data_IF_881107584522
#
_entry.id   IF_881107584522
#
_cell.length_a   1.000
_cell.length_b   1.000
_cell.length_c   1.000
_cell.angle_alpha   90.00
_cell.angle_beta   90.00
_cell.angle_gamma   90.00
#
_symmetry.space_group_name_H-M   'P 1'
#
loop_
_entity.id
_entity.type
_entity.pdbx_description
1 polymer ?
#
# COMPACT_ATOMS: atom_id res chain seq x y z
N UNK A 1 26.78 5.80 -26.51
CA UNK A 1 25.77 5.07 -27.81
C UNK A 1 24.35 5.79 -26.97
N UNK A 2 24.14 6.46 -28.39
CA UNK A 2 22.44 7.13 -28.63
C UNK A 2 21.65 5.94 -28.80
N UNK A 3 20.72 5.93 -28.04
CA UNK A 3 19.48 5.13 -27.94
C UNK A 3 18.66 4.99 -29.02
N UNK A 4 18.47 4.47 -30.18
CA UNK A 4 17.73 5.01 -31.33
C UNK A 4 16.30 4.71 -30.66
N UNK A 5 15.45 5.96 -30.28
CA UNK A 5 13.76 6.37 -29.88
C UNK A 5 13.08 6.04 -31.42
N UNK A 6 12.90 5.26 -32.16
CA UNK A 6 12.20 5.80 -33.35
C UNK A 6 10.52 5.87 -33.27
N UNK A 7 10.16 5.11 -31.94
CA UNK A 7 8.72 4.62 -32.01
C UNK A 7 8.77 5.56 -30.49
N UNK A 8 9.57 6.72 -29.91
CA UNK A 8 9.04 6.98 -28.99
C UNK A 8 8.05 8.03 -28.91
N UNK A 9 6.78 8.62 -28.09
CA UNK A 9 5.91 9.48 -28.33
C UNK A 9 6.76 10.68 -27.93
N UNK A 10 5.98 11.60 -28.77
CA UNK A 10 6.32 13.45 -29.16
C UNK A 10 5.85 13.84 -27.25
N UNK A 11 6.68 14.67 -26.81
CA UNK A 11 6.56 15.48 -25.37
C UNK A 11 6.52 14.30 -24.35
N UNK A 12 7.32 13.61 -24.34
CA UNK A 12 7.81 12.08 -23.37
C UNK A 12 8.99 12.39 -22.85
N UNK A 13 9.51 12.84 -21.55
CA UNK A 13 11.09 12.72 -21.58
C UNK A 13 11.56 11.79 -21.56
N UNK A 14 12.81 11.83 -22.34
CA UNK A 14 13.63 10.02 -22.90
C UNK A 14 14.27 9.30 -21.41
N UNK A 15 15.04 10.81 -20.46
CA UNK A 15 15.62 10.31 -19.13
C UNK A 15 14.74 10.88 -17.92
N UNK A 16 14.12 10.23 -16.97
CA UNK A 16 13.99 10.83 -15.71
C UNK A 16 14.80 10.77 -14.59
N UNK A 17 14.77 11.62 -13.83
CA UNK A 17 14.74 11.77 -12.48
C UNK A 17 14.30 11.38 -11.37
N UNK A 18 14.52 10.28 -10.62
CA UNK A 18 13.97 9.67 -9.28
C UNK A 18 14.28 10.09 -8.20
N UNK A 19 13.28 10.63 -7.33
CA UNK A 19 13.30 10.99 -5.81
C UNK A 19 14.16 9.82 -4.95
N UNK A 20 15.23 9.83 -4.40
CA UNK A 20 15.07 9.20 -3.19
C UNK A 20 14.68 8.94 -2.36
N UNK A 21 13.35 8.67 -1.96
CA UNK A 21 12.84 8.92 -0.59
C UNK A 21 11.97 7.32 -0.79
N UNK A 22 11.32 7.44 0.67
CA UNK A 22 10.47 6.46 1.05
C UNK A 22 9.44 6.12 0.49
N UNK A 23 8.62 5.33 0.13
CA UNK A 23 7.50 5.01 -0.57
C UNK A 23 6.27 5.87 0.19
N UNK A 24 5.87 6.21 1.77
CA UNK A 24 4.78 6.42 1.86
C UNK A 24 4.91 7.80 1.93
N UNK A 25 6.14 8.49 1.20
CA UNK A 25 6.33 10.01 1.18
C UNK A 25 5.43 10.25 -0.22
N UNK A 26 5.02 9.64 -0.97
CA UNK A 26 4.06 9.95 -2.14
C UNK A 26 2.58 10.38 -1.35
N UNK A 27 2.22 9.60 -0.12
CA UNK A 27 0.94 9.82 0.30
C UNK A 27 1.40 11.06 1.52
N UNK A 28 2.69 11.02 2.28
CA UNK A 28 2.20 11.97 3.38
C UNK A 28 2.62 13.56 1.89
N UNK A 29 3.21 13.68 1.01
CA UNK A 29 3.36 14.98 0.20
C UNK A 29 1.81 15.11 -0.55
N UNK A 30 0.89 14.37 -0.51
CA UNK A 30 -0.52 14.12 -1.30
C UNK A 30 -1.38 14.73 -0.03
N UNK A 31 -0.96 14.57 1.23
CA UNK A 31 -1.85 14.70 2.32
C UNK A 31 -1.38 16.39 2.78
N UNK A 32 0.01 16.88 3.02
CA UNK A 32 0.36 18.34 2.70
C UNK A 32 -0.43 18.97 2.07
N UNK A 33 -0.42 18.60 0.34
CA UNK A 33 -0.91 19.48 -0.72
C UNK A 33 -2.18 19.48 -0.88
N UNK A 34 -2.96 18.32 -0.63
CA UNK A 34 -4.83 18.34 -0.95
C UNK A 34 -4.98 17.61 0.34
N UNK A 35 -5.38 17.84 1.44
CA UNK A 35 -5.47 17.28 2.55
C UNK A 35 -6.79 16.88 2.40
N UNK A 36 -7.62 17.75 1.56
CA UNK A 36 -8.99 18.09 1.60
C UNK A 36 -9.60 16.65 0.71
N UNK A 37 -9.03 16.58 -0.25
CA UNK A 37 -8.96 15.32 -1.50
C UNK A 37 -9.20 14.44 -1.20
N UNK A 38 -10.19 13.39 -2.06
CA UNK A 38 -10.82 11.79 -1.84
C UNK A 38 -9.25 11.35 -2.14
N UNK A 39 -9.01 10.47 -1.18
CA UNK A 39 -7.53 9.48 -1.39
C UNK A 39 -8.37 8.34 -2.36
N UNK A 40 -9.65 7.39 -1.07
CA UNK A 40 -9.89 6.83 -1.68
C UNK A 40 -12.41 6.90 -1.32
N UNK A 41 -12.14 6.19 -2.47
CA UNK A 41 -13.92 6.22 -2.68
C UNK A 41 -14.13 4.77 -2.68
N UNK A 42 -14.84 4.59 -1.98
CA UNK A 42 -15.09 2.89 -1.93
C UNK A 42 -16.49 2.42 -1.15
N UNK A 43 -17.53 2.16 -1.95
CA UNK A 43 -18.96 1.08 -1.00
C UNK A 43 -19.62 2.50 -0.61
N UNK A 44 -19.58 3.90 -1.30
CA UNK A 44 -20.01 5.34 -0.97
C UNK A 44 -19.23 5.85 0.24
N UNK A 45 -18.22 5.44 0.68
CA UNK A 45 -17.76 6.02 1.57
C UNK A 45 -16.12 7.03 1.43
N UNK A 46 -15.69 8.17 1.75
CA UNK A 46 -14.90 8.81 0.81
C UNK A 46 -13.85 8.80 2.40
N UNK A 47 -12.62 8.74 2.04
CA UNK A 47 -11.71 8.96 2.83
C UNK A 47 -10.36 9.71 2.07
N UNK A 48 -10.25 11.26 2.61
CA UNK A 48 -9.26 12.09 2.62
C UNK A 48 -7.75 11.68 2.21
N UNK A 49 -6.74 12.33 1.91
CA UNK A 49 -5.84 11.98 1.74
C UNK A 49 -5.19 12.64 3.20
N UNK A 50 -5.56 13.50 4.20
CA UNK A 50 -5.25 13.60 5.38
C UNK A 50 -6.14 12.54 6.25
N UNK A 51 -7.07 12.02 6.19
CA UNK A 51 -7.32 10.76 7.03
C UNK A 51 -6.63 9.67 6.90
N UNK A 52 -6.29 9.41 5.35
CA UNK A 52 -5.20 8.25 4.52
C UNK A 52 -4.26 7.89 5.60
N UNK A 53 -3.79 9.27 5.80
CA UNK A 53 -2.19 9.50 5.94
C UNK A 53 -1.99 9.16 7.87
N UNK A 54 -3.38 10.11 8.50
CA UNK A 54 -3.12 9.94 9.69
C UNK A 54 -3.71 8.33 10.27
N UNK A 55 -4.74 7.60 9.58
CA UNK A 55 -4.67 6.06 9.94
C UNK A 55 -3.62 5.18 9.72
N UNK A 56 -2.90 6.02 8.72
CA UNK A 56 -2.10 4.78 8.68
C UNK A 56 -0.63 5.00 9.37
N UNK A 57 -0.32 6.69 10.02
CA UNK A 57 0.41 7.27 11.03
C UNK A 57 -0.20 6.25 12.69
N UNK A 58 -1.10 5.96 12.78
CA UNK A 58 -1.84 5.43 13.97
C UNK A 58 -1.90 3.57 13.58
N UNK A 59 -1.75 3.08 12.98
CA UNK A 59 -1.63 1.83 12.32
C UNK A 59 -0.17 1.45 13.05
N UNK A 60 0.91 2.62 12.30
CA UNK A 60 2.48 2.22 11.91
C UNK A 60 3.20 2.36 13.84
N UNK A 61 1.78 3.43 14.73
CA UNK A 61 2.63 2.79 16.03
C UNK A 61 1.80 1.78 16.26
N UNK A 62 0.42 1.32 16.15
CA UNK A 62 -0.16 -0.14 16.58
C UNK A 62 0.90 -0.73 16.13
N UNK A 63 1.71 -0.70 14.92
CA UNK A 63 2.81 -2.54 14.63
C UNK A 63 3.98 -2.18 15.64
N UNK A 64 4.24 -1.05 15.58
CA UNK A 64 5.67 -0.97 16.52
C UNK A 64 5.21 -1.33 18.57
N UNK A 65 4.33 -0.82 18.95
CA UNK A 65 3.64 -1.38 20.03
C UNK A 65 3.37 -2.89 20.13
N UNK A 66 3.11 -3.35 18.96
CA UNK A 66 3.02 -4.72 19.06
C UNK A 66 4.72 -5.73 18.11
N UNK A 67 5.33 -4.98 18.76
CA UNK A 67 7.20 -5.51 18.18
C UNK A 67 7.45 -5.46 17.12
N UNK A 68 6.87 -4.72 15.88
CA UNK A 68 6.98 -4.99 14.88
C UNK A 68 8.11 -3.65 14.17
N UNK A 69 9.22 -4.39 13.79
CA UNK A 69 10.24 -3.52 14.06
C UNK A 69 10.58 -3.53 12.09
N UNK A 70 11.75 -2.38 11.88
CA UNK A 70 12.38 -2.13 10.17
C UNK A 70 12.67 -3.96 9.70
N UNK A 71 12.60 -4.07 8.71
CA UNK A 71 12.81 -5.26 7.99
C UNK A 71 11.92 -6.32 8.30
N UNK A 72 11.16 -6.10 8.97
CA UNK A 72 10.26 -7.65 9.76
C UNK A 72 8.77 -7.11 8.56
N UNK A 73 8.79 -8.48 8.47
CA UNK A 73 7.96 -9.01 6.98
C UNK A 73 6.02 -9.37 7.59
N UNK A 74 5.35 -8.40 6.67
CA UNK A 74 3.94 -8.10 7.13
C UNK A 74 3.35 -8.65 5.76
N UNK A 75 2.52 -9.64 6.07
CA UNK A 75 1.64 -10.61 5.02
C UNK A 75 0.50 -9.70 5.01
N UNK A 76 -0.22 -8.65 4.09
CA UNK A 76 -1.53 -8.36 3.78
C UNK A 76 -2.35 -9.45 3.00
N UNK A 77 -3.33 -9.89 3.50
CA UNK A 77 -4.27 -11.11 3.10
C UNK A 77 -5.86 -10.31 2.37
N UNK A 78 -6.01 -9.32 2.26
CA UNK A 78 -7.08 -8.47 1.79
C UNK A 78 -7.25 -7.77 0.67
N UNK A 79 -9.04 -7.89 0.34
CA UNK A 79 -9.01 -7.27 -0.89
C UNK A 79 -8.76 -5.86 -0.91
N UNK A 80 -8.99 -4.97 -2.19
CA UNK A 80 -8.83 -3.36 -2.12
C UNK A 80 -10.21 -3.26 -1.43
N UNK A 81 -9.47 -2.85 -0.09
CA UNK A 81 -10.73 -1.76 0.39
C UNK A 81 -9.84 -0.91 1.20
N UNK A 82 -10.49 0.05 1.41
CA UNK A 82 -9.54 1.13 2.74
C UNK A 82 -8.65 0.89 3.70
N UNK A 83 -9.03 -0.10 4.52
CA UNK A 83 -8.45 -0.78 5.56
C UNK A 83 -6.82 -1.23 4.99
N UNK A 84 -6.90 -2.12 3.66
CA UNK A 84 -5.75 -2.99 2.73
C UNK A 84 -4.63 -1.09 2.83
N UNK A 85 -5.12 0.29 2.28
CA UNK A 85 -4.35 1.36 1.94
C UNK A 85 -3.91 1.34 3.83
N UNK A 86 -4.65 1.62 4.00
CA UNK A 86 -4.24 1.91 5.86
C UNK A 86 -2.99 0.95 6.40
N UNK A 87 -3.40 -0.24 5.93
CA UNK A 87 -2.17 -1.23 6.42
C UNK A 87 -0.54 -1.03 5.59
N UNK A 88 -0.95 -1.00 4.87
CA UNK A 88 0.05 -0.77 3.71
C UNK A 88 0.96 0.78 3.71
N UNK A 89 0.23 1.81 3.92
CA UNK A 89 1.22 3.03 4.35
C UNK A 89 1.94 2.50 5.95
N UNK A 90 0.94 1.94 6.89
CA UNK A 90 1.81 2.45 8.23
C UNK A 90 2.58 1.03 8.08
N UNK A 91 2.46 -0.13 7.59
CA UNK A 91 3.17 -1.18 7.66
C UNK A 91 5.01 -0.58 6.97
N UNK A 92 4.82 0.13 5.87
CA UNK A 92 6.20 1.00 5.28
C UNK A 92 6.50 2.04 5.98
N UNK A 93 5.43 2.92 6.75
CA UNK A 93 5.93 3.94 8.42
C UNK A 93 6.97 3.63 8.96
N UNK A 94 6.14 1.87 9.58
CA UNK A 94 6.58 1.31 10.53
C UNK A 94 8.37 0.76 10.21
N UNK A 95 8.38 0.92 9.03
CA UNK A 95 10.00 0.10 8.20
C UNK A 95 9.64 -1.31 7.70
N UNK A 96 8.43 -1.90 7.95
CA UNK A 96 8.32 -3.22 7.84
C UNK A 96 7.95 -3.31 6.25
N UNK A 97 8.20 -4.68 5.70
CA UNK A 97 8.70 -5.24 4.53
C UNK A 97 7.13 -5.90 4.07
N UNK A 98 6.28 -5.07 3.02
CA UNK A 98 5.16 -5.79 2.49
C UNK A 98 5.37 -6.77 1.84
N UNK A 99 4.48 -7.73 1.96
CA UNK A 99 4.00 -9.12 1.55
C UNK A 99 2.71 -9.43 1.09
N UNK A 100 2.58 -9.08 -0.51
CA UNK A 100 1.06 -9.05 -1.17
C UNK A 100 0.63 -10.45 -0.73
N UNK A 101 -0.60 -11.11 -0.05
CA UNK A 101 -1.03 -12.06 -0.59
C UNK A 101 -2.74 -12.50 -1.20
N UNK A 102 -2.50 -12.77 -2.26
CA UNK A 102 -4.03 -12.72 -3.03
C UNK A 102 -4.96 -13.65 -2.54
N UNK A 103 -6.17 -13.26 -2.06
CA UNK A 103 -7.43 -13.75 -1.79
C UNK A 103 -7.49 -15.03 -2.40
N UNK A 104 -6.91 -15.34 -3.26
CA UNK A 104 -7.44 -16.34 -4.18
C UNK A 104 -6.59 -17.24 -4.05
N UNK A 105 -5.27 -17.36 -3.13
CA UNK A 105 -4.89 -18.38 -2.99
C UNK A 105 -5.06 -19.92 -2.24
N UNK A 106 -4.64 -20.73 -2.91
CA UNK A 106 -4.81 -22.06 -2.19
C UNK A 106 -4.31 -22.13 -0.80
N UNK A 107 -4.47 -22.88 0.09
CA UNK A 107 -3.88 -23.64 1.39
C UNK A 107 -2.38 -23.21 1.21
N UNK A 108 -2.20 -24.37 0.54
CA UNK A 108 -0.57 -24.66 -0.03
C UNK A 108 0.29 -23.70 -0.21
N UNK A 109 -0.33 -22.97 -0.90
CA UNK A 109 0.57 -21.30 -1.45
C UNK A 109 0.44 -20.81 -0.62
N UNK A 110 -0.24 -20.49 -0.38
CA UNK A 110 -0.47 -19.51 1.31
C UNK A 110 0.53 -19.85 1.80
N UNK A 111 0.76 -21.17 2.79
CA UNK A 111 1.33 -21.57 3.57
C UNK A 111 3.11 -21.49 3.11
N UNK A 112 3.45 -21.76 2.29
CA UNK A 112 4.73 -21.69 1.14
C UNK A 112 5.04 -20.19 1.14
N UNK A 113 4.19 -19.12 0.97
CA UNK A 113 4.28 -17.47 0.91
C UNK A 113 4.93 -17.16 2.38
N UNK A 114 4.39 -17.54 3.03
CA UNK A 114 3.98 -17.34 4.56
C UNK A 114 5.67 -17.48 5.17
N UNK A 115 6.18 -19.17 4.63
CA UNK A 115 6.72 -19.68 5.37
C UNK A 115 8.43 -18.84 4.29
N UNK A 116 8.23 -19.20 2.82
CA UNK A 116 9.50 -18.26 2.47
C UNK A 116 9.84 -16.51 2.69
N UNK A 117 9.06 -16.01 2.48
CA UNK A 117 8.88 -14.32 3.21
C UNK A 117 9.25 -14.63 4.78
N UNK A 118 9.27 -15.32 5.42
CA UNK A 118 9.88 -15.93 6.69
C UNK A 118 8.59 -14.39 7.87
N UNK A 119 6.98 -14.19 7.06
CA UNK A 119 6.33 -13.02 7.68
C UNK A 119 5.84 -13.51 8.93
N UNK A 120 6.05 -13.16 9.95
CA UNK A 120 5.65 -13.30 10.95
C UNK A 120 4.21 -12.34 11.49
N UNK A 121 3.85 -11.40 10.95
CA UNK A 121 2.80 -10.71 11.17
C UNK A 121 1.66 -10.79 9.81
N UNK A 122 0.66 -11.23 9.98
CA UNK A 122 -0.54 -11.72 9.17
C UNK A 122 -1.84 -10.65 9.31
N UNK A 123 -2.30 -10.07 8.06
CA UNK A 123 -3.34 -9.18 8.47
C UNK A 123 -3.95 -9.94 7.32
N UNK A 124 -5.12 -9.92 7.84
CA UNK A 124 -6.72 -10.61 6.96
C UNK A 124 -8.35 -10.26 6.88
N UNK A 125 -8.64 -10.20 6.04
CA UNK A 125 -10.46 -9.84 6.09
C UNK A 125 -10.87 -11.54 6.93
N UNK A 126 -12.05 -11.09 8.21
CA UNK A 126 -12.88 -12.10 8.70
C UNK A 126 -13.57 -12.85 7.63
N UNK A 127 -13.73 -12.78 6.80
CA UNK A 127 -14.51 -13.20 5.80
C UNK A 127 -13.91 -14.62 5.19
N UNK A 128 -12.60 -14.11 5.14
CA UNK A 128 -11.52 -15.29 3.92
C UNK A 128 -10.55 -15.77 5.49
N UNK A 129 -11.19 -15.47 7.28
CA UNK A 129 -9.82 -16.29 7.32
C UNK A 129 -10.22 -17.64 8.13
N UNK A 130 -11.19 -18.62 7.73
CA UNK A 130 -11.48 -19.68 7.93
C UNK A 130 -10.27 -21.08 7.28
N UNK A 131 -10.08 -20.58 6.19
CA UNK A 131 -8.68 -21.21 5.36
C UNK A 131 -7.08 -20.48 6.11
N UNK A 132 -6.85 -19.55 6.09
CA UNK A 132 -5.99 -18.97 7.27
C UNK A 132 -5.63 -19.60 8.64
N UNK A 133 -7.09 -19.54 9.61
CA UNK A 133 -7.20 -20.16 10.77
C UNK A 133 -6.68 -21.52 10.96
N UNK A 134 -7.03 -22.71 9.97
CA UNK A 134 -6.87 -23.49 9.74
C UNK A 134 -5.06 -24.73 9.77
N UNK A 135 -4.42 -23.64 9.24
CA UNK A 135 -2.80 -23.67 8.83
C UNK A 135 -2.02 -22.11 9.16
N UNK A 136 -2.33 -21.61 9.68
CA UNK A 136 -1.32 -20.46 9.90
C UNK A 136 -0.15 -21.23 11.02
N UNK A 137 -0.68 -22.15 11.70
CA UNK A 137 0.14 -22.95 12.94
C UNK A 137 1.68 -23.57 12.32
N UNK A 138 0.98 -23.65 11.19
CA UNK A 138 2.52 -23.85 9.79
C UNK A 138 3.54 -22.97 9.47
N UNK A 139 2.98 -21.43 9.74
CA UNK A 139 3.54 -20.40 9.30
C UNK A 139 4.25 -20.31 10.79
N UNK A 140 5.29 -18.90 9.81
CA UNK A 140 5.69 -18.18 11.30
C UNK A 140 5.19 -16.92 11.89
N UNK A 141 3.95 -16.90 11.25
CA UNK A 141 3.05 -15.80 11.58
C UNK A 141 2.72 -15.87 13.26
N UNK A 142 3.03 -14.72 13.96
CA UNK A 142 2.92 -14.82 15.37
C UNK A 142 1.88 -13.75 16.07
N UNK A 143 1.48 -12.55 14.92
CA UNK A 143 0.54 -11.91 15.25
C UNK A 143 -0.38 -11.89 14.08
N UNK A 144 -1.82 -12.03 14.29
CA UNK A 144 -2.86 -12.25 13.46
C UNK A 144 -3.69 -10.91 14.05
N UNK A 145 -4.00 -9.99 13.02
CA UNK A 145 -4.99 -8.92 12.85
C UNK A 145 -5.94 -8.91 11.72
N UNK A 146 -6.95 -9.00 11.97
CA UNK A 146 -8.18 -9.27 11.25
C UNK A 146 -8.84 -8.01 11.04
N UNK A 147 -9.36 -7.35 10.20
CA UNK A 147 -10.36 -6.71 9.62
C UNK A 147 -11.59 -7.12 9.46
N UNK A 148 -12.82 -6.20 10.19
CA UNK A 148 -13.81 -7.03 9.88
C UNK A 148 -14.67 -6.21 8.58
N UNK A 149 -15.16 -7.14 7.82
CA UNK A 149 -15.82 -6.88 6.75
C UNK A 149 -17.59 -5.90 7.43
N UNK A 150 -17.99 -5.74 8.23
CA UNK A 150 -18.41 -4.88 8.75
C UNK A 150 -18.06 -3.41 8.84
N UNK A 151 -16.41 -3.28 9.48
CA UNK A 151 -16.13 -2.27 9.26
C UNK A 151 -15.59 -1.70 8.15
N UNK A 152 -15.54 -2.89 7.06
CA UNK A 152 -15.27 -2.23 5.45
C UNK A 152 -16.58 -1.85 4.40
N UNK A 153 -17.51 -1.91 4.86
CA UNK A 153 -19.02 -1.66 4.33
C UNK A 153 -19.67 -1.13 5.15
N UNK A 154 -19.62 0.33 5.81
CA UNK A 154 -20.85 1.26 5.87
C UNK A 154 -22.06 0.32 5.34
N UNK A 155 -23.40 0.46 6.05
CA UNK A 155 -24.52 0.07 5.66
C UNK A 155 -24.49 1.05 4.03
N UNK A 156 -24.28 0.59 2.68
CA UNK A 156 -24.07 1.09 1.19
C UNK A 156 -25.81 1.30 1.20
N UNK A 157 -26.59 1.01 1.41
CA UNK A 157 -28.07 1.16 0.77
C UNK A 157 -28.98 1.69 2.58
N UNK A 158 -30.00 1.96 2.49
CA UNK A 158 -30.53 2.33 3.98
C UNK A 158 -31.72 1.26 3.97
N UNK A 159 -31.75 0.37 3.12
CA UNK A 159 -32.45 -1.00 2.97
C UNK A 159 -31.40 -2.37 3.34
N UNK A 160 -30.15 -2.02 3.19
CA UNK A 160 -29.13 -2.68 3.70
C UNK A 160 -29.18 -3.30 5.10
N UNK A 161 -29.54 -4.41 5.52
CA UNK A 161 -29.27 -5.03 7.08
C UNK A 161 -27.72 -4.55 7.49
N UNK A 162 -27.47 -3.97 8.35
CA UNK A 162 -26.01 -4.11 9.12
C UNK A 162 -25.68 -5.49 9.03
N UNK A 163 -23.81 -5.59 8.42
CA UNK A 163 -23.21 -6.31 8.70
C UNK A 163 -22.97 -6.15 10.03
N UNK A 164 -23.49 -7.51 10.89
CA UNK A 164 -22.81 -7.84 12.48
C UNK A 164 -21.66 -8.06 12.63
N UNK A 165 -20.32 -7.35 13.09
CA UNK A 165 -19.50 -7.91 13.14
C UNK A 165 -19.21 -9.03 14.57
N UNK A 166 -18.56 -10.28 14.22
CA UNK A 166 -18.45 -11.34 14.99
C UNK A 166 -17.36 -11.32 15.82
N UNK A 167 -17.36 -11.43 17.31
CA UNK A 167 -16.49 -11.76 17.84
C UNK A 167 -14.70 -12.14 16.91
N UNK A 168 -13.36 -12.16 17.44
CA UNK A 168 -12.76 -12.61 16.28
C UNK A 168 -12.74 -13.77 17.44
N UNK A 169 -11.37 -15.05 16.94
CA UNK A 169 -11.01 -16.13 18.05
C UNK A 169 -9.79 -15.28 19.19
N UNK A 170 -9.87 -15.86 20.26
CA UNK A 170 -8.91 -15.88 21.30
C UNK A 170 -7.47 -15.10 20.49
N UNK A 171 -6.55 -14.28 21.29
CA UNK A 171 -5.39 -14.07 19.96
C UNK A 171 -4.96 -13.40 19.05
N UNK A 172 -6.55 -13.09 18.42
CA UNK A 172 -6.80 -12.24 17.27
C UNK A 172 -6.78 -10.98 17.72
N UNK A 173 -5.99 -9.82 16.54
CA UNK A 173 -6.48 -8.63 17.05
C UNK A 173 -7.40 -8.03 16.00
N UNK A 174 -7.96 -6.89 16.48
CA UNK A 174 -9.26 -6.09 15.49
C UNK A 174 -8.34 -5.24 15.48
N UNK A 175 -8.11 -4.96 13.90
CA UNK A 175 -7.33 -4.24 13.01
C UNK A 175 -8.30 -2.46 13.79
N UNK A 176 -9.51 -2.18 13.50
CA UNK A 176 -9.78 -1.01 13.75
C UNK A 176 -9.29 -0.53 15.32
N UNK A 177 -9.45 -1.62 16.35
CA UNK A 177 -9.42 -1.37 17.49
C UNK A 177 -7.54 -0.56 17.98
N UNK A 178 -7.20 -1.01 16.73
CA UNK A 178 -5.37 -0.90 17.24
C UNK A 178 -5.37 0.23 16.49
N UNK A 179 -6.19 0.83 15.30
CA UNK A 179 -5.79 2.13 14.40
C UNK A 179 -6.93 3.39 15.58
N UNK A 180 -7.91 2.75 16.54
CA UNK A 180 -8.45 4.23 16.70
C UNK A 180 -7.38 4.15 18.42
N UNK A 181 -7.18 3.10 18.80
CA UNK A 181 -6.50 2.93 20.42
C UNK A 181 -5.14 3.33 20.33
N UNK A 182 -4.62 3.76 18.88
CA UNK A 182 -2.85 4.69 18.76
C UNK A 182 -2.73 6.27 18.28
N UNK A 183 -2.11 6.89 18.75
CA UNK A 183 -2.16 8.13 18.29
C UNK A 183 -1.50 8.29 16.65
N UNK A 184 -1.46 9.57 16.29
CA UNK A 184 -0.98 9.24 15.02
C UNK A 184 0.36 9.81 14.73
N UNK A 185 1.18 8.92 15.46
CA UNK A 185 2.88 9.06 15.64
C UNK A 185 3.53 8.15 14.96
N UNK A 186 3.74 7.71 14.47
CA UNK A 186 4.55 6.60 14.11
C UNK A 186 5.82 6.82 14.48
N UNK A 187 6.49 5.36 14.55
CA UNK A 187 7.65 5.75 14.92
C UNK A 187 8.96 6.02 14.10
N UNK A 188 9.83 6.89 14.56
CA UNK A 188 10.77 7.72 13.95
C UNK A 188 12.00 6.57 13.03
N UNK A 189 11.90 5.71 12.02
CA UNK A 189 12.62 5.49 11.21
C UNK A 189 13.29 5.34 10.69
N UNK A 190 14.28 5.41 10.24
CA UNK A 190 15.20 5.44 9.30
C UNK A 190 15.42 4.68 7.94
N UNK A 191 14.72 5.18 6.47
CA UNK A 191 14.43 4.36 6.00
C UNK A 191 15.90 4.61 4.71
N UNK A 192 16.25 4.24 4.19
CA UNK A 192 17.35 3.72 3.01
C UNK A 192 17.11 3.50 1.77
N UNK A 193 16.49 4.21 0.85
CA UNK A 193 15.43 3.92 -0.19
C UNK A 193 16.26 3.23 -1.17
N UNK A 194 17.28 3.22 -1.32
CA UNK A 194 17.67 1.98 -2.49
C UNK A 194 18.15 1.00 -1.81
N UNK A 195 18.48 0.68 -0.34
CA UNK A 195 18.68 -0.61 0.30
C UNK A 195 17.79 -1.33 1.27
N UNK A 196 16.94 -0.65 1.78
CA UNK A 196 15.76 -1.21 1.93
C UNK A 196 14.58 -1.47 1.49
N UNK A 197 14.28 -2.80 1.85
CA UNK A 197 13.09 -3.36 1.10
C UNK A 197 12.32 -2.99 1.21
N UNK A 198 11.15 -2.33 0.35
CA UNK A 198 9.36 -2.19 0.51
C UNK A 198 8.56 -3.42 0.30
N UNK A 199 8.76 -4.22 -0.25
CA UNK A 199 7.85 -5.32 -0.72
C UNK A 199 8.73 -6.52 -0.99
N UNK A 200 8.38 -7.94 -0.93
CA UNK A 200 8.66 -9.39 -1.51
C UNK A 200 7.30 -9.36 -2.24
N UNK A 201 6.90 -9.39 -3.48
CA UNK A 201 6.20 -9.79 -4.11
C UNK A 201 6.56 -10.89 -5.10
N UNK A 202 5.28 -11.78 -4.86
CA UNK A 202 5.83 -13.52 -5.24
C UNK A 202 5.09 -13.16 -6.50
N UNK A 203 5.76 -13.42 -7.72
CA UNK A 203 5.36 -13.93 -9.17
C UNK A 203 4.99 -15.42 -9.23
N UNK A 204 3.90 -15.39 -9.97
CA UNK A 204 3.70 -16.70 -10.53
C UNK A 204 4.01 -17.20 -12.08
N UNK A 205 4.78 -18.42 -11.14
CA UNK A 205 5.82 -18.67 -12.49
C UNK A 205 5.11 -19.70 -13.35
N UNK A 206 5.10 -19.96 -14.27
CA UNK A 206 4.50 -20.28 -16.10
C UNK A 206 4.86 -21.90 -15.17
N UNK A 207 6.06 -21.98 -14.80
CA UNK A 207 7.05 -23.26 -15.05
C UNK A 207 7.68 -23.97 -13.27
N UNK A 208 7.13 -23.32 -12.34
CA UNK A 208 7.95 -23.65 -10.78
C UNK A 208 7.21 -23.27 -9.73
N UNK A 209 7.87 -23.09 -8.52
CA UNK A 209 7.34 -22.75 -7.29
C UNK A 209 7.80 -21.59 -7.61
N UNK A 210 6.64 -20.63 -6.85
CA UNK A 210 6.78 -18.91 -7.28
C UNK A 210 8.00 -18.42 -6.72
N UNK A 211 8.32 -17.15 -6.69
CA UNK A 211 9.70 -16.53 -6.38
C UNK A 211 9.25 -15.40 -6.02
N UNK A 212 9.70 -15.06 -4.52
CA UNK A 212 9.53 -13.51 -3.99
C UNK A 212 10.32 -12.54 -4.67
N UNK A 213 9.99 -11.59 -5.57
CA UNK A 213 10.79 -10.60 -5.65
C UNK A 213 11.27 -9.46 -5.04
N UNK A 214 12.29 -9.18 -4.15
CA UNK A 214 12.72 -8.15 -3.19
C UNK A 214 12.59 -6.80 -4.20
N UNK A 215 11.69 -5.58 -3.86
CA UNK A 215 11.57 -4.59 -4.13
C UNK A 215 12.32 -3.10 -2.90
N UNK A 216 12.85 -2.78 -3.47
CA UNK A 216 13.27 -1.80 -2.27
C UNK A 216 12.30 -0.37 -3.05
N UNK A 217 12.21 0.24 -1.41
CA UNK A 217 11.32 1.66 -1.61
C UNK A 217 11.40 2.29 -2.85
N UNK A 218 13.00 2.38 -3.23
CA UNK A 218 13.26 3.34 -4.43
C UNK A 218 13.04 2.36 -5.76
N UNK A 219 12.76 1.05 -5.99
CA UNK A 219 12.17 0.50 -7.30
C UNK A 219 10.70 0.62 -7.19
N UNK A 220 10.19 0.48 -6.17
CA UNK A 220 8.58 0.84 -5.99
C UNK A 220 8.61 2.63 -6.38
N UNK A 221 9.06 3.85 -5.92
CA UNK A 221 8.98 5.08 -6.15
C UNK A 221 9.31 5.35 -7.89
N UNK A 222 10.34 4.69 -8.22
CA UNK A 222 10.29 4.62 -9.76
C UNK A 222 9.38 4.19 -10.40
N UNK A 223 8.65 3.40 -10.30
CA UNK A 223 7.82 2.70 -10.82
C UNK A 223 6.31 3.82 -10.91
N UNK A 224 6.34 4.13 -9.64
CA UNK A 224 5.00 5.17 -9.17
C UNK A 224 5.49 6.83 -10.23
N UNK A 225 6.85 7.29 -10.54
CA UNK A 225 6.94 8.00 -11.17
C UNK A 225 7.15 7.94 -12.89
N UNK A 226 7.47 6.56 -12.91
CA UNK A 226 6.78 6.21 -14.57
C UNK A 226 5.78 6.53 -14.77
N UNK A 227 4.76 5.80 -13.81
CA UNK A 227 3.71 5.54 -13.94
C UNK A 227 2.53 7.30 -14.23
N UNK A 228 3.07 7.97 -13.22
CA UNK A 228 2.68 9.39 -13.55
C UNK A 228 3.21 10.26 -14.59
N UNK A 229 4.66 9.55 -15.42
CA UNK A 229 4.53 10.69 -15.60
C UNK A 229 4.23 9.99 -17.58
N UNK A 230 3.64 8.59 -17.34
CA UNK A 230 3.05 8.13 -18.96
C UNK A 230 2.23 8.32 -18.83
N UNK A 231 1.25 8.64 -17.46
CA UNK A 231 -0.45 8.89 -17.93
C UNK A 231 -0.23 10.71 -17.58
N UNK A 232 0.65 11.05 -16.77
CA UNK A 232 0.52 12.47 -16.58
C UNK A 232 1.71 13.55 -17.45
N UNK A 233 2.55 12.94 -18.21
CA UNK A 233 2.58 13.41 -19.30
C UNK A 233 3.98 14.90 -18.33
N UNK A 234 4.38 14.56 -17.37
CA UNK A 234 5.29 15.48 -16.47
C UNK A 234 6.21 15.32 -15.97
N UNK A 235 7.69 14.96 -16.11
CA UNK A 235 8.64 14.63 -15.08
C UNK A 235 8.50 14.69 -13.73
N UNK A 236 8.31 13.89 -12.82
CA UNK A 236 8.18 13.93 -11.17
C UNK A 236 9.52 14.36 -10.50
N UNK A 237 9.14 15.36 -9.82
CA UNK A 237 10.17 15.43 -8.85
C UNK A 237 10.03 16.16 -7.56
N UNK A 238 10.91 16.45 -6.21
CA UNK A 238 10.29 16.12 -5.14
C UNK A 238 11.33 17.03 -4.51
N UNK A 239 10.84 17.91 -3.74
CA UNK A 239 11.15 19.43 -3.16
C UNK A 239 10.50 19.55 -2.00
N UNK A 240 11.22 20.28 -0.97
CA UNK A 240 10.88 20.29 0.27
C UNK A 240 9.68 19.64 0.97
N UNK A 241 9.75 18.23 0.94
CA UNK A 241 8.82 16.97 1.20
C UNK A 241 7.75 17.03 0.61
N UNK A 242 7.40 17.63 -0.79
CA UNK A 242 6.62 17.86 -1.70
C UNK A 242 7.27 16.92 -3.29
N UNK A 243 6.34 15.81 -3.27
CA UNK A 243 6.05 15.61 -5.11
C UNK A 243 5.52 16.68 -5.92
N UNK A 244 6.25 17.28 -7.44
CA UNK A 244 6.13 17.86 -7.96
C UNK A 244 5.76 17.59 -9.57
N UNK A 245 5.45 18.39 -10.25
CA UNK A 245 5.55 17.53 -12.12
C UNK A 245 6.22 18.52 -12.72
N UNK A 246 7.22 18.71 -13.27
CA UNK A 246 7.36 19.81 -14.51
C UNK A 246 7.61 18.99 -15.62
N UNK A 247 6.84 19.84 -16.39
CA UNK A 247 6.36 20.06 -17.87
C UNK A 247 7.46 19.98 -18.88
N UNK A 248 7.32 19.88 -20.26
CA UNK A 248 8.52 20.40 -20.88
C UNK A 248 7.47 21.73 -21.71
N UNK A 249 8.78 23.31 -21.88
CA UNK A 249 8.58 24.39 -22.30
C UNK A 249 7.17 24.50 -23.13
N UNK A 250 6.12 24.86 -23.04
CA UNK A 250 4.80 24.51 -23.79
C UNK A 250 3.98 23.54 -23.70
N UNK A 251 4.28 22.63 -22.93
CA UNK A 251 2.94 21.26 -22.06
C UNK A 251 2.94 21.84 -21.18
N UNK A 252 1.91 22.77 -20.56
CA UNK A 252 1.20 22.94 -19.38
C UNK A 252 0.17 22.60 -19.46
N UNK A 253 0.03 22.07 -17.65
CA UNK A 253 -1.24 21.26 -17.32
C UNK A 253 -2.45 21.33 -17.90
N UNK A 254 -2.71 22.70 -18.21
CA UNK A 254 -4.18 22.82 -19.31
C UNK A 254 -4.46 22.03 -20.69
N UNK A 255 -2.81 21.54 -20.95
CA UNK A 255 -3.17 21.09 -22.35
C UNK A 255 -2.63 19.34 -22.38
N UNK A 256 -2.51 19.33 -21.38
CA UNK A 256 -2.74 17.44 -20.68
C UNK A 256 -3.94 17.03 -20.04
N UNK A 257 -4.45 15.76 -21.23
CA UNK A 257 -5.48 15.08 -20.71
C UNK A 257 -5.54 14.80 -19.72
N UNK A 258 -4.35 14.84 -18.68
CA UNK A 258 -4.70 14.30 -17.11
C UNK A 258 -4.68 15.84 -16.43
N UNK A 259 -5.88 16.33 -16.21
CA UNK A 259 -5.36 17.64 -15.15
C UNK A 259 -4.81 17.58 -13.89
N UNK A 260 -4.39 18.24 -13.42
CA UNK A 260 -3.52 18.10 -11.94
C UNK A 260 -4.57 17.90 -10.69
N UNK A 261 -4.90 17.12 -10.31
CA UNK A 261 -5.85 17.03 -8.99
C UNK A 261 -7.58 17.13 -9.73
N UNK A 262 -7.93 16.91 -10.78
CA UNK A 262 -8.98 16.68 -10.87
C UNK A 262 -9.36 15.40 -11.43
N UNK A 263 -8.75 14.54 -11.46
CA UNK A 263 -8.30 12.85 -11.45
C UNK A 263 -8.91 11.97 -10.70
N UNK A 264 -9.56 11.20 -10.99
CA UNK A 264 -10.13 9.90 -10.00
C UNK A 264 -9.01 8.98 -10.89
N UNK A 265 -7.95 8.66 -10.06
CA UNK A 265 -7.21 7.37 -10.35
C UNK A 265 -7.98 5.80 -9.67
N UNK A 266 -8.30 5.20 -10.49
CA UNK A 266 -8.61 3.91 -10.04
C UNK A 266 -7.33 2.89 -9.94
N UNK A 267 -6.70 2.68 -9.07
CA UNK A 267 -5.91 1.45 -8.81
C UNK A 267 -6.72 0.40 -8.43
N UNK A 268 -6.51 -0.24 -8.83
CA UNK A 268 -6.46 -1.62 -8.90
C UNK A 268 -5.22 -2.90 -8.84
N UNK A 269 -5.08 -2.81 -7.40
CA UNK A 269 -3.72 -3.41 -7.07
C UNK A 269 -3.99 -5.28 -7.17
#
# INVERSE_FOLDING_TARGET
MEKNFKCWPKGIFKNLSYPEVPIYQILRSAATQWPWRNAIIFGGSELTYQELDQLSDRFAAALHSLGVRKGDRVAIHLPNCPQFAIAYFGLLKAGAIFVPVSPLLAEREFVFQLNDSGAETYIGLDLLFSMPQGCLDRTPAKRVILVSLADVYPPLYASAKPLSKQPFPEGVLDFTDLVSQHPPEPPAVQIEPKKDLAHIAYTGGTTGTPKGVMLTHYNVVVNCCQFAYWFGGGDVDYRDGKFGVRYEEGDGPENHPARRGMEVSLIVV
#
